data_IF_389270024323
#
_entry.id   IF_389270024323
#
_cell.length_a   1.000
_cell.length_b   1.000
_cell.length_c   1.000
_cell.angle_alpha   90.00
_cell.angle_beta   90.00
_cell.angle_gamma   90.00
#
_symmetry.space_group_name_H-M   'P 1'
#
loop_
_entity.id
_entity.type
_entity.pdbx_description
1 polymer ?
#
# COMPACT_ATOMS: atom_id res chain seq x y z
N UNK A 1 4.80 2.94 18.28
CA UNK A 1 3.61 3.02 16.99
C UNK A 1 2.48 1.75 17.15
N UNK A 2 1.10 2.67 17.35
CA UNK A 2 0.54 1.84 17.41
C UNK A 2 0.11 1.03 16.18
N UNK A 3 -0.03 0.01 16.59
CA UNK A 3 -0.66 -1.07 15.56
C UNK A 3 -2.03 -0.91 14.85
N UNK A 4 -2.92 -0.82 15.40
CA UNK A 4 -4.20 -0.57 14.81
C UNK A 4 -4.49 0.72 13.95
N UNK A 5 -3.88 1.86 13.85
CA UNK A 5 -3.45 2.69 12.65
C UNK A 5 -2.85 1.97 11.72
N UNK A 6 -1.95 1.66 11.84
CA UNK A 6 -0.91 0.97 10.56
C UNK A 6 -2.49 -0.18 9.67
N UNK A 7 -2.35 -1.15 10.91
CA UNK A 7 -3.48 -1.95 10.40
C UNK A 7 -4.60 -1.70 8.90
N UNK A 8 -5.50 -0.72 9.96
CA UNK A 8 -6.65 0.07 9.55
C UNK A 8 -6.18 0.65 8.10
N UNK A 9 -4.89 1.39 7.78
CA UNK A 9 -4.49 1.75 6.63
C UNK A 9 -3.86 0.50 5.58
N UNK A 10 -2.98 -0.33 5.80
CA UNK A 10 -3.00 -1.26 5.06
C UNK A 10 -4.00 -2.16 4.36
N UNK A 11 -5.20 -2.18 5.70
CA UNK A 11 -6.53 -3.30 4.97
C UNK A 11 -6.55 -2.20 4.14
N UNK A 12 -7.40 -0.95 4.24
CA UNK A 12 -7.66 -0.10 3.21
C UNK A 12 -7.40 0.37 2.10
N UNK A 13 -6.23 0.27 2.21
CA UNK A 13 -4.88 0.59 1.22
C UNK A 13 -5.06 -0.54 0.02
N UNK A 14 -4.77 -1.83 0.43
CA UNK A 14 -4.89 -3.11 -0.15
C UNK A 14 -6.82 -3.11 -0.65
N UNK A 15 -7.57 -2.52 0.05
CA UNK A 15 -9.06 -2.65 -0.41
C UNK A 15 -8.81 -1.99 -2.06
N UNK A 16 -8.54 -0.60 -1.66
CA UNK A 16 -8.74 0.62 -2.40
C UNK A 16 -8.04 -0.02 -3.70
N UNK A 17 -6.45 -0.92 -3.58
CA UNK A 17 -5.82 -1.23 -5.04
C UNK A 17 -6.96 -1.95 -5.49
N UNK A 18 -6.92 -3.07 -4.72
CA UNK A 18 -8.36 -4.19 -5.54
C UNK A 18 -9.59 -3.68 -6.09
N UNK A 19 -9.89 -2.28 -5.44
CA UNK A 19 -11.24 -1.90 -6.04
C UNK A 19 -10.59 -1.33 -7.59
N UNK A 20 -9.45 -0.69 -7.84
CA UNK A 20 -8.77 0.09 -8.85
C UNK A 20 -8.41 -1.33 -10.05
N UNK A 21 -7.64 -2.62 -9.35
CA UNK A 21 -7.87 -3.54 -10.02
C UNK A 21 -9.20 -4.03 -10.39
N UNK A 22 -10.25 -3.95 -10.28
CA UNK A 22 -11.66 -4.11 -10.94
C UNK A 22 -11.79 -3.34 -11.83
N UNK A 23 -11.25 -1.49 -11.26
CA UNK A 23 -12.04 -0.66 -12.52
C UNK A 23 -11.03 -1.03 -13.95
N UNK A 24 -9.55 -1.90 -13.37
CA UNK A 24 -9.03 -1.62 -15.18
C UNK A 24 -8.76 -3.12 -15.31
N UNK A 25 -10.62 -4.07 -15.26
CA UNK A 25 -10.31 -5.20 -15.87
C UNK A 25 -9.39 -5.97 -15.53
N UNK A 26 -8.90 -6.12 -14.62
CA UNK A 26 -7.91 -7.34 -14.05
C UNK A 26 -8.33 -8.38 -13.43
N UNK A 27 -8.26 -10.00 -14.50
CA UNK A 27 -8.14 -10.96 -14.14
C UNK A 27 -8.60 -11.13 -12.42
N UNK A 28 -9.76 -11.59 -12.20
CA UNK A 28 -10.16 -12.45 -10.74
C UNK A 28 -8.41 -12.92 -9.61
N UNK A 29 -7.75 -13.79 -10.48
CA UNK A 29 -6.36 -14.28 -10.38
C UNK A 29 -5.33 -12.91 -9.92
N UNK A 30 -5.69 -12.21 -10.31
CA UNK A 30 -4.67 -10.81 -10.59
C UNK A 30 -4.94 -9.48 -9.39
N UNK A 31 -6.00 -9.94 -9.19
CA UNK A 31 -6.82 -9.32 -7.74
C UNK A 31 -6.42 -9.56 -6.62
N UNK A 32 -6.08 -10.46 -5.57
CA UNK A 32 -4.85 -10.47 -4.75
C UNK A 32 -3.77 -10.05 -4.56
N UNK A 33 -2.77 -10.05 -6.23
CA UNK A 33 -1.75 -9.34 -6.00
C UNK A 33 -1.82 -7.74 -6.28
N UNK A 34 -2.88 -6.81 -6.51
CA UNK A 34 -3.28 -5.80 -6.97
C UNK A 34 -3.33 -5.02 -5.17
N UNK A 35 -4.24 -6.10 -4.29
CA UNK A 35 -4.22 -5.92 -3.02
C UNK A 35 -3.36 -5.91 -2.33
N UNK A 36 -2.43 -6.93 -2.82
CA UNK A 36 -0.96 -7.03 -1.78
C UNK A 36 0.05 -6.08 -1.94
N UNK A 37 -0.27 -5.18 -3.09
CA UNK A 37 0.52 -4.10 -3.56
C UNK A 37 0.06 -2.82 -2.94
N UNK A 38 -0.90 -2.89 -3.55
CA UNK A 38 -1.83 -1.64 -2.52
C UNK A 38 -1.51 -1.84 -0.83
N UNK A 39 -1.66 -2.66 -0.40
CA UNK A 39 -1.71 -3.30 1.14
C UNK A 39 -0.06 -2.74 1.62
N UNK A 40 0.99 -3.22 1.07
CA UNK A 40 2.69 -3.13 1.23
C UNK A 40 2.90 -1.52 0.84
N UNK A 41 1.98 -0.60 -0.04
CA UNK A 41 2.38 0.68 -0.39
C UNK A 41 1.99 1.57 0.95
N UNK A 42 0.89 1.32 1.69
CA UNK A 42 0.45 1.82 2.74
C UNK A 42 0.91 1.61 3.80
N UNK A 43 1.37 0.09 4.08
CA UNK A 43 1.96 -0.09 5.29
C UNK A 43 3.66 0.75 5.38
N UNK A 44 4.09 0.10 4.42
CA UNK A 44 5.44 1.09 4.11
C UNK A 44 5.32 2.57 4.58
N UNK A 45 4.56 3.07 3.78
CA UNK A 45 4.15 4.55 3.82
C UNK A 45 3.74 4.98 5.16
N UNK A 46 3.04 4.39 5.95
CA UNK A 46 2.72 4.58 7.50
C UNK A 46 4.30 4.38 8.30
N UNK A 47 4.66 3.27 8.29
CA UNK A 47 5.98 2.69 9.29
C UNK A 47 6.73 4.06 8.94
N UNK A 48 6.98 4.73 7.92
CA UNK A 48 8.59 5.31 7.63
C UNK A 48 7.46 7.03 8.57
N UNK A 49 6.20 7.47 8.01
CA UNK A 49 6.01 8.52 8.69
C UNK A 49 5.82 8.35 10.27
N UNK A 50 5.79 7.21 11.02
CA UNK A 50 6.01 6.59 12.41
C UNK A 50 7.41 6.75 12.75
N UNK A 51 8.38 6.75 11.30
CA UNK A 51 9.74 7.10 12.08
C UNK A 51 10.22 8.18 11.47
N UNK A 52 8.68 9.34 11.45
CA UNK A 52 8.96 10.90 11.58
C UNK A 52 9.33 11.48 10.31
N UNK A 53 9.33 10.59 9.01
CA UNK A 53 9.66 11.43 7.89
C UNK A 53 8.41 12.21 7.64
N UNK A 54 8.75 12.91 6.92
CA UNK A 54 7.83 13.67 5.79
C UNK A 54 6.73 12.89 5.22
N UNK A 55 5.72 13.96 5.21
CA UNK A 55 4.84 12.58 3.62
C UNK A 55 5.77 12.22 2.25
N UNK A 56 6.31 13.26 1.93
CA UNK A 56 6.24 13.04 0.39
C UNK A 56 7.82 12.01 0.26
N UNK A 57 8.40 12.31 1.47
CA UNK A 57 9.47 11.12 1.39
C UNK A 57 9.21 9.81 1.65
N UNK A 58 8.12 9.63 2.30
CA UNK A 58 7.67 8.18 2.91
C UNK A 58 7.03 7.79 2.14
N UNK A 59 6.16 8.42 1.21
CA UNK A 59 5.55 8.14 -0.26
C UNK A 59 6.50 7.91 -1.34
N UNK A 60 7.34 8.33 -1.43
CA UNK A 60 8.14 8.30 -2.27
C UNK A 60 9.02 7.04 -2.39
N UNK A 61 9.59 7.01 -0.85
CA UNK A 61 10.52 5.51 -0.42
C UNK A 61 9.06 4.09 -0.79
N UNK A 62 8.15 4.51 -0.40
CA UNK A 62 7.02 2.92 -0.68
C UNK A 62 6.60 2.93 -2.09
N UNK A 63 7.04 4.13 -2.76
CA UNK A 63 6.55 3.79 -4.63
C UNK A 63 7.75 3.19 -5.24
N UNK A 64 8.68 3.47 -4.19
CA UNK A 64 10.07 3.07 -4.95
C UNK A 64 10.17 1.62 -4.57
N UNK A 65 10.14 1.30 -3.19
CA UNK A 65 10.06 -0.24 -2.86
C UNK A 65 9.80 -0.72 -3.51
N UNK A 66 8.19 -0.45 -3.84
CA UNK A 66 7.28 -1.39 -4.71
C UNK A 66 7.54 -1.64 -6.03
N UNK A 67 8.29 -0.52 -6.99
CA UNK A 67 8.61 -0.81 -8.17
C UNK A 67 9.53 -2.17 -8.26
N UNK A 68 10.24 -1.94 -7.36
CA UNK A 68 11.63 -3.30 -7.26
C UNK A 68 11.00 -4.31 -6.62
N UNK A 69 9.98 -4.44 -6.05
CA UNK A 69 9.45 -5.94 -5.36
C UNK A 69 8.29 -6.50 -6.68
N UNK A 70 7.77 -5.49 -7.18
CA UNK A 70 6.74 -5.41 -8.22
C UNK A 70 7.07 -5.78 -9.20
#
# INVERSE_FOLDING_TARGET
>A
MDLLPLLHNTVCGGLAAAGFGVLFNVSFRGLPWCAASGALALALRTIALGAGWRLEAASFVAALLLGIVV
#
